data_IF_640338434008
#
_entry.id   IF_640338434008
#
_cell.length_a   1.000
_cell.length_b   1.000
_cell.length_c   1.000
_cell.angle_alpha   90.00
_cell.angle_beta   90.00
_cell.angle_gamma   90.00
#
_symmetry.space_group_name_H-M   'P 1'
#
loop_
_entity.id
_entity.type
_entity.pdbx_description
1 polymer ?
#
# COMPACT_ATOMS: atom_id res chain seq x y z
N UNK A 1 33.41 -16.77 -11.17
CA UNK A 1 32.04 -16.08 -10.62
C UNK A 1 32.35 -15.24 -9.99
N UNK A 2 31.29 -13.78 -10.20
CA UNK A 2 31.15 -12.78 -9.28
C UNK A 2 30.15 -13.23 -8.19
N UNK A 3 31.06 -13.17 -7.13
CA UNK A 3 30.11 -13.18 -5.78
C UNK A 3 28.77 -12.64 -5.65
N UNK A 4 27.55 -12.80 -5.56
CA UNK A 4 26.15 -12.25 -5.02
C UNK A 4 26.10 -12.19 -4.24
N UNK A 5 26.05 -10.99 -3.72
CA UNK A 5 25.05 -10.31 -2.71
C UNK A 5 23.76 -10.25 -2.30
N UNK A 6 23.07 -11.00 -1.32
CA UNK A 6 21.93 -10.82 -0.75
C UNK A 6 20.99 -9.29 -1.33
N UNK A 7 21.78 -8.17 -1.52
CA UNK A 7 21.31 -7.17 -1.32
C UNK A 7 20.58 -6.83 -2.84
N UNK A 8 21.42 -7.80 -3.96
CA UNK A 8 21.02 -7.89 -4.95
C UNK A 8 19.58 -8.08 -5.54
N UNK A 9 18.51 -8.73 -4.27
CA UNK A 9 17.52 -9.75 -4.53
C UNK A 9 16.98 -8.76 -3.30
N UNK A 10 17.28 -7.58 -2.83
CA UNK A 10 16.27 -6.90 -2.29
C UNK A 10 16.02 -7.18 -0.34
N UNK A 11 17.02 -7.83 -0.18
CA UNK A 11 17.54 -8.60 1.05
C UNK A 11 18.33 -7.64 1.94
N UNK A 12 17.95 -7.80 3.03
CA UNK A 12 19.34 -7.02 4.53
C UNK A 12 19.43 -8.20 5.09
N UNK A 13 20.79 -8.06 5.81
CA UNK A 13 21.15 -8.41 6.70
C UNK A 13 20.26 -7.88 7.72
N UNK A 14 20.11 -7.04 8.07
CA UNK A 14 19.33 -5.93 9.27
C UNK A 14 17.95 -6.76 9.60
N UNK A 15 17.23 -6.58 8.02
CA UNK A 15 15.83 -6.52 7.96
C UNK A 15 15.27 -7.91 7.35
N UNK A 16 15.98 -8.71 6.75
CA UNK A 16 15.81 -9.80 6.01
C UNK A 16 14.97 -9.12 4.70
N UNK A 17 14.09 -9.65 4.71
CA UNK A 17 12.79 -9.62 3.85
C UNK A 17 12.04 -8.05 3.77
N UNK A 18 12.20 -7.61 5.08
CA UNK A 18 11.35 -6.42 5.59
C UNK A 18 12.07 -5.10 4.43
N UNK A 19 11.25 -4.31 4.11
CA UNK A 19 11.73 -2.78 3.92
C UNK A 19 12.57 -2.00 4.82
N UNK A 20 13.88 -0.92 4.35
CA UNK A 20 14.64 -0.74 5.33
C UNK A 20 14.21 0.71 5.63
N UNK A 21 12.90 0.92 4.90
CA UNK A 21 11.81 2.40 5.21
C UNK A 21 10.77 1.95 5.79
N UNK A 22 10.38 2.89 6.72
CA UNK A 22 9.34 3.54 7.78
C UNK A 22 7.94 2.80 6.32
N UNK A 23 6.87 2.10 6.81
CA UNK A 23 5.39 1.85 6.18
C UNK A 23 5.18 3.42 5.87
N UNK A 24 4.48 3.69 4.83
CA UNK A 24 3.77 4.75 4.38
C UNK A 24 2.48 4.74 5.25
N UNK A 25 2.07 6.18 5.93
CA UNK A 25 1.40 6.16 7.12
C UNK A 25 0.24 6.40 6.30
N UNK A 26 0.33 7.28 5.48
CA UNK A 26 -0.95 7.64 4.15
C UNK A 26 -0.42 7.55 3.13
N UNK A 27 -1.63 7.20 1.91
CA UNK A 27 -1.45 7.82 0.58
C UNK A 27 -0.75 8.96 0.01
N UNK A 28 0.05 9.38 -0.85
CA UNK A 28 0.14 10.54 -1.60
C UNK A 28 -0.94 11.43 -1.73
N UNK A 29 -1.08 12.93 -1.40
CA UNK A 29 -1.93 13.64 -1.72
C UNK A 29 -2.90 13.10 -3.53
N UNK A 30 -4.28 13.17 -3.49
CA UNK A 30 -5.05 13.19 -4.27
C UNK A 30 -5.60 11.44 -4.46
N UNK A 31 -5.06 10.98 -3.41
CA UNK A 31 -5.84 9.48 -3.36
C UNK A 31 -6.31 9.56 -1.50
N UNK A 32 -6.86 10.69 -1.02
CA UNK A 32 -6.84 10.54 0.91
C UNK A 32 -8.34 9.58 0.74
N UNK A 33 -9.45 9.90 -0.15
CA UNK A 33 -10.24 9.14 -0.17
C UNK A 33 -10.15 7.49 0.11
N UNK A 34 -9.34 7.22 -1.03
CA UNK A 34 -8.77 5.29 -0.94
C UNK A 34 -7.99 5.07 0.63
N UNK A 35 -6.86 6.38 1.20
CA UNK A 35 -6.59 6.10 2.21
C UNK A 35 -7.53 6.09 3.87
N UNK A 36 -8.33 6.80 3.31
CA UNK A 36 -9.56 6.88 4.48
C UNK A 36 -10.01 5.24 4.53
N UNK A 37 -10.78 4.86 3.22
CA UNK A 37 -11.14 3.73 2.95
C UNK A 37 -10.75 2.51 3.45
N UNK A 38 -9.49 2.74 3.42
CA UNK A 38 -8.35 1.31 3.50
C UNK A 38 -8.21 1.40 4.93
N UNK A 39 -8.50 2.35 6.04
CA UNK A 39 -8.54 2.23 7.83
C UNK A 39 -9.93 1.48 8.27
N UNK A 40 -11.23 1.91 7.03
CA UNK A 40 -12.14 1.95 7.55
C UNK A 40 -12.83 0.06 6.73
N UNK A 41 -12.19 -0.85 5.90
CA UNK A 41 -12.50 -1.68 5.26
C UNK A 41 -12.89 -3.12 6.65
N UNK A 42 -11.86 -2.43 7.93
CA UNK A 42 -12.41 -4.24 8.84
C UNK A 42 -13.91 -3.89 9.45
N UNK A 43 -14.55 -2.62 9.39
CA UNK A 43 -16.05 -2.10 10.14
C UNK A 43 -17.11 -2.47 8.62
N UNK A 44 -16.46 -2.38 7.49
CA UNK A 44 -17.35 -2.09 6.24
C UNK A 44 -16.94 -3.64 5.86
N UNK A 45 -16.60 -4.58 6.03
CA UNK A 45 -16.53 -6.12 5.78
C UNK A 45 -17.55 -6.78 7.04
N UNK A 46 -17.77 -6.24 8.22
CA UNK A 46 -18.90 -6.81 9.23
C UNK A 46 -20.37 -6.07 8.58
N UNK A 47 -20.60 -5.14 7.78
CA UNK A 47 -21.75 -4.32 7.17
C UNK A 47 -22.10 -5.02 5.79
N UNK A 48 -23.23 -4.66 5.31
CA UNK A 48 -23.23 -5.06 3.57
C UNK A 48 -23.31 -4.24 2.83
N UNK A 49 -22.47 -2.89 3.11
CA UNK A 49 -22.16 -2.16 2.55
C UNK A 49 -20.98 -1.79 1.99
N UNK A 50 -20.24 -2.78 2.06
CA UNK A 50 -18.45 -2.53 1.51
C UNK A 50 -18.69 -2.17 0.11
N UNK A 51 -19.10 -2.80 -0.41
CA UNK A 51 -19.30 -3.04 -2.56
C UNK A 51 -19.51 -1.42 -3.00
N UNK A 52 -20.80 -1.24 -2.29
CA UNK A 52 -21.59 0.44 -2.51
C UNK A 52 -20.37 1.16 -2.29
N UNK A 53 -19.79 1.20 -1.08
CA UNK A 53 -18.56 2.42 -0.95
C UNK A 53 -17.41 1.96 -1.75
N UNK A 54 -16.67 1.00 -2.14
CA UNK A 54 -16.18 0.83 -3.21
C UNK A 54 -16.52 1.51 -4.99
N UNK A 55 -17.91 1.50 -5.18
CA UNK A 55 -18.21 2.16 -6.46
C UNK A 55 -18.61 3.65 -6.24
N UNK A 56 -18.67 4.62 -4.95
CA UNK A 56 -18.72 5.59 -4.52
C UNK A 56 -17.06 6.28 -4.64
N UNK A 57 -16.40 5.71 -4.55
CA UNK A 57 -14.84 5.82 -4.61
C UNK A 57 -14.11 6.92 -5.80
N UNK A 58 -13.89 7.99 -5.43
CA UNK A 58 -12.94 8.58 -6.98
C UNK A 58 -11.89 7.72 -7.74
N UNK A 59 -12.08 7.74 -8.52
CA UNK A 59 -10.88 7.12 -9.21
C UNK A 59 -9.77 7.22 -8.80
N UNK A 60 -8.88 6.09 -8.60
CA UNK A 60 -7.70 5.85 -7.85
C UNK A 60 -6.42 6.69 -9.36
N UNK A 61 -5.59 7.63 -8.69
CA UNK A 61 -4.57 8.08 -8.93
C UNK A 61 -3.32 7.64 -9.24
N UNK A 62 -2.82 6.75 -10.33
CA UNK A 62 -1.92 5.89 -9.25
C UNK A 62 -0.45 6.34 -10.01
N UNK A 63 -0.96 8.02 -10.94
CA UNK A 63 0.25 8.73 -11.21
C UNK A 63 0.74 9.98 -9.80
N UNK A 64 -0.35 9.99 -8.95
CA UNK A 64 0.12 10.58 -7.65
C UNK A 64 1.24 9.60 -6.68
N UNK A 65 1.39 8.45 -6.88
CA UNK A 65 1.74 8.00 -6.05
C UNK A 65 3.37 8.02 -6.33
N UNK A 66 4.47 8.46 -4.73
CA UNK A 66 5.44 8.72 -5.21
C UNK A 66 6.39 7.63 -3.90
N UNK A 67 7.30 6.62 -4.83
CA UNK A 67 8.12 5.91 -4.56
C UNK A 67 7.69 4.47 -3.73
N UNK A 68 8.01 3.87 -3.49
CA UNK A 68 8.00 2.36 -3.06
C UNK A 68 6.99 2.43 -1.73
N UNK A 69 7.23 2.87 -0.85
CA UNK A 69 6.59 3.31 0.55
C UNK A 69 5.07 3.09 0.08
N UNK A 70 4.89 4.24 -0.73
CA UNK A 70 3.90 4.57 -1.18
C UNK A 70 2.77 3.71 -2.26
N UNK A 71 3.36 2.84 -3.20
CA UNK A 71 2.91 1.74 -3.56
C UNK A 71 2.99 0.53 -2.90
N UNK A 72 3.67 0.62 -1.56
CA UNK A 72 3.57 -0.80 -1.25
C UNK A 72 1.97 -0.48 -0.16
N UNK A 73 1.86 0.65 0.22
CA UNK A 73 0.59 1.15 0.83
C UNK A 73 -0.63 0.82 0.27
N UNK A 74 -0.41 1.17 -1.15
CA UNK A 74 -1.49 1.41 -2.33
C UNK A 74 -2.35 -0.40 -2.36
N UNK A 75 -1.16 -1.39 -2.77
CA UNK A 75 -0.98 -2.62 -2.99
C UNK A 75 -1.70 -3.28 -1.53
N UNK A 76 -1.19 -2.12 -0.19
CA UNK A 76 -2.41 -3.68 0.91
C UNK A 76 -3.33 -2.74 0.86
N UNK A 77 -4.30 -1.50 0.47
CA UNK A 77 -5.63 -1.32 0.27
C UNK A 77 -6.32 -1.63 -0.90
N UNK A 78 -5.84 -1.94 -1.76
CA UNK A 78 -6.18 -2.72 -2.83
C UNK A 78 -6.64 -4.05 -2.96
N UNK A 79 -5.90 -4.65 -2.15
CA UNK A 79 -5.56 -6.40 -2.00
C UNK A 79 -7.13 -6.41 -1.36
N UNK A 80 -7.59 -5.74 -0.50
CA UNK A 80 -8.71 -6.28 0.28
C UNK A 80 -10.18 -6.06 -0.56
#
# INVERSE_FOLDING_TARGET
>A
MKPVKIADFGISEEFGYLPHHDPAQSLSPGNEAWDEFGKEIPKLLMGSDFRKRVQELPPFKVEALNGESDINRAMMILSY
#
